data_IF_458480810120
#
_entry.id   IF_458480810120
#
_cell.length_a   1.000
_cell.length_b   1.000
_cell.length_c   1.000
_cell.angle_alpha   90.00
_cell.angle_beta   90.00
_cell.angle_gamma   90.00
#
_symmetry.space_group_name_H-M   'P 1'
#
loop_
_entity.id
_entity.type
_entity.pdbx_description
1 polymer ?
#
# COMPACT_ATOMS: atom_id res chain seq x y z
N UNK A 1 15.68 13.30 -4.55
CA UNK A 1 16.09 11.90 -4.38
C UNK A 1 15.94 11.73 -2.94
N UNK A 2 15.67 10.59 -2.37
CA UNK A 2 15.08 10.47 -0.90
C UNK A 2 16.80 10.37 -0.27
N UNK A 3 16.44 11.03 1.22
CA UNK A 3 18.00 11.32 1.44
C UNK A 3 18.43 9.01 1.94
N UNK A 4 19.88 8.70 2.06
CA UNK A 4 19.76 8.14 2.69
C UNK A 4 19.56 7.51 4.14
N UNK A 5 18.71 6.22 4.54
CA UNK A 5 17.75 6.59 5.77
C UNK A 5 16.52 7.01 5.86
N UNK A 6 16.26 7.52 5.10
CA UNK A 6 13.99 8.26 4.68
C UNK A 6 13.99 7.51 3.72
N UNK A 7 14.07 6.01 3.77
CA UNK A 7 13.15 5.37 2.60
C UNK A 7 11.69 5.62 3.06
N UNK A 8 10.63 5.10 2.47
CA UNK A 8 9.30 5.42 2.81
C UNK A 8 8.36 5.02 1.53
N UNK A 9 7.01 5.08 1.84
CA UNK A 9 5.76 5.30 0.95
C UNK A 9 4.77 5.94 1.58
N UNK A 10 4.36 6.64 -0.08
CA UNK A 10 3.32 7.55 0.14
C UNK A 10 2.22 7.13 -0.71
N UNK A 11 0.94 7.60 -0.36
CA UNK A 11 -0.29 6.92 -0.70
C UNK A 11 -1.41 7.94 -1.15
N UNK A 12 -1.91 8.16 -2.48
CA UNK A 12 -3.54 8.90 -2.57
C UNK A 12 -3.84 8.17 -3.01
N UNK A 13 -5.38 8.59 -2.94
CA UNK A 13 -6.67 8.03 -2.94
C UNK A 13 -7.05 7.33 -2.22
N UNK A 14 -7.65 6.23 -2.51
CA UNK A 14 -7.95 5.51 -1.18
C UNK A 14 -7.27 4.52 -0.42
N UNK A 15 -7.17 5.55 0.72
CA UNK A 15 -6.13 4.74 1.81
C UNK A 15 -6.34 4.01 2.76
N UNK A 16 -7.70 3.85 3.05
CA UNK A 16 -8.00 3.41 4.47
C UNK A 16 -8.02 1.98 4.75
N UNK A 17 -8.31 1.13 3.62
CA UNK A 17 -7.13 -0.34 4.13
C UNK A 17 -6.08 -0.78 4.44
N UNK A 18 -4.92 0.63 3.45
CA UNK A 18 -3.46 0.42 3.87
C UNK A 18 -3.17 1.28 5.05
N UNK A 19 -4.09 2.23 5.25
CA UNK A 19 -4.03 3.06 6.79
C UNK A 19 -3.88 1.82 7.77
N UNK A 20 -4.87 1.16 7.88
CA UNK A 20 -4.99 -0.10 8.91
C UNK A 20 -3.78 -1.49 9.10
N UNK A 21 -3.20 -1.29 7.66
CA UNK A 21 -1.90 -2.41 7.68
C UNK A 21 -0.60 -1.57 8.45
N UNK A 22 -0.61 -0.18 7.90
CA UNK A 22 0.56 0.67 8.25
C UNK A 22 0.86 0.99 9.81
N UNK A 23 -0.64 1.17 10.21
CA UNK A 23 -0.79 2.04 11.74
C UNK A 23 -0.97 1.15 12.90
N UNK A 24 -0.44 1.26 13.94
CA UNK A 24 -0.90 0.40 14.84
C UNK A 24 -2.52 0.68 14.88
N UNK A 25 -3.60 -0.40 15.23
CA UNK A 25 -4.60 -0.56 15.55
C UNK A 25 -5.27 -0.77 16.65
N UNK A 26 -6.33 -0.78 17.65
CA UNK A 26 -7.15 -0.89 18.13
C UNK A 26 -8.33 -1.61 18.43
N UNK A 27 -8.86 -2.56 18.99
CA UNK A 27 -10.35 -3.25 19.00
C UNK A 27 -11.21 -1.79 19.87
N UNK A 28 -11.66 -1.60 18.82
CA UNK A 28 -12.93 -0.56 19.76
C UNK A 28 -13.89 -1.74 20.54
N UNK A 29 -13.94 -1.60 21.71
CA UNK A 29 -15.47 -2.39 22.57
C UNK A 29 -16.82 -1.89 22.49
N UNK A 30 -17.56 -2.30 23.15
CA UNK A 30 -18.79 -1.85 23.79
C UNK A 30 -17.98 -0.15 24.38
N UNK A 31 -19.30 0.58 24.81
CA UNK A 31 -19.12 1.69 25.38
C UNK A 31 -18.64 1.70 26.91
N UNK A 32 -17.89 2.26 27.03
CA UNK A 32 -16.86 2.07 28.27
C UNK A 32 -16.04 1.13 28.92
N UNK A 33 -15.70 0.46 27.32
CA UNK A 33 -14.71 -0.79 27.69
C UNK A 33 -13.14 -0.26 27.11
N UNK A 34 -11.94 -0.06 27.80
CA UNK A 34 -10.97 0.27 27.38
C UNK A 34 -10.32 -0.79 26.04
N UNK A 35 -9.74 0.33 24.74
CA UNK A 35 -9.78 -0.70 23.27
C UNK A 35 -8.63 -1.07 23.75
N UNK A 36 -8.30 -2.33 23.41
CA UNK A 36 -7.20 -3.63 23.29
C UNK A 36 -6.60 -3.57 21.42
N UNK A 37 -5.44 -3.04 21.92
CA UNK A 37 -4.65 -3.07 21.26
C UNK A 37 -4.13 -4.43 20.18
N UNK A 38 -3.94 -4.23 18.78
CA UNK A 38 -3.73 -5.38 17.98
C UNK A 38 -2.37 -5.71 17.82
N UNK A 39 -1.58 -6.76 17.67
CA UNK A 39 0.17 -6.59 17.31
C UNK A 39 0.15 -6.04 15.99
N UNK A 40 0.97 -4.68 15.90
CA UNK A 40 1.36 -4.30 14.61
C UNK A 40 3.04 -4.73 14.65
N UNK A 41 3.23 -5.03 13.02
CA UNK A 41 5.13 -5.11 12.65
C UNK A 41 4.98 -4.26 11.65
N UNK A 42 5.85 -2.70 11.68
CA UNK A 42 6.13 -2.16 11.15
C UNK A 42 6.94 -2.95 9.98
N UNK A 43 6.91 -2.21 8.75
CA UNK A 43 7.33 -2.42 7.28
C UNK A 43 8.87 -1.75 7.15
N UNK A 44 9.93 -2.55 7.53
CA UNK A 44 11.32 -2.10 7.53
C UNK A 44 11.30 -1.38 6.13
N UNK A 45 11.51 -0.14 5.46
CA UNK A 45 11.25 0.04 4.45
C UNK A 45 12.91 0.77 4.05
N UNK A 46 13.68 0.94 5.15
CA UNK A 46 15.20 0.74 5.61
C UNK A 46 15.66 -0.26 4.70
N UNK A 47 15.37 -1.16 4.34
CA UNK A 47 16.35 -2.42 4.29
C UNK A 47 15.60 -2.91 2.89
N UNK A 48 14.45 -2.19 2.10
CA UNK A 48 14.26 -2.36 0.62
C UNK A 48 14.76 -2.73 0.05
N UNK A 49 15.20 -3.35 -1.53
CA UNK A 49 15.89 -3.32 -2.54
C UNK A 49 15.08 -2.95 -2.96
N UNK A 50 15.27 -2.54 -4.61
CA UNK A 50 14.82 -2.11 -5.38
C UNK A 50 12.60 -3.13 -5.86
N UNK A 51 13.87 -4.55 -6.06
CA UNK A 51 12.67 -5.25 -6.83
C UNK A 51 11.41 -6.00 -5.00
N UNK A 52 12.00 -5.47 -3.92
CA UNK A 52 11.13 -4.86 -2.92
C UNK A 52 9.84 -3.92 -2.49
N UNK A 53 10.61 -2.76 -3.21
CA UNK A 53 9.76 -1.63 -3.47
C UNK A 53 8.48 -1.93 -4.17
N UNK A 54 8.80 -2.64 -5.65
CA UNK A 54 8.18 -2.80 -6.67
C UNK A 54 7.21 -3.88 -5.98
N UNK A 55 7.21 -4.70 -5.30
CA UNK A 55 6.62 -6.16 -5.27
C UNK A 55 5.26 -5.22 -3.96
N UNK A 56 6.17 -4.60 -3.24
CA UNK A 56 5.35 -3.88 -2.08
C UNK A 56 4.64 -2.72 -2.51
N UNK A 57 4.52 -2.08 -3.38
CA UNK A 57 4.03 -1.25 -4.09
C UNK A 57 2.66 -2.37 -4.91
N UNK A 58 3.18 -3.63 -5.47
CA UNK A 58 2.00 -4.29 -5.84
C UNK A 58 1.20 -4.95 -5.46
N UNK A 59 1.97 -5.53 -4.04
CA UNK A 59 0.74 -5.92 -2.81
C UNK A 59 -0.46 -5.02 -2.30
N UNK A 60 0.46 -3.54 -2.02
CA UNK A 60 -0.80 -2.79 -1.59
C UNK A 60 -1.66 -2.35 -1.91
N UNK A 61 -1.61 -2.25 -3.08
CA UNK A 61 -2.74 -1.54 -4.77
C UNK A 61 -3.83 -3.14 -4.28
N UNK A 62 -3.67 -4.41 -4.88
CA UNK A 62 -3.93 -5.36 -4.67
C UNK A 62 -4.63 -5.82 -3.24
N UNK A 63 -3.97 -5.72 -1.83
CA UNK A 63 -4.60 -5.78 -1.11
C UNK A 63 -5.73 -4.97 -0.89
N UNK A 64 -5.89 -3.73 -1.59
CA UNK A 64 -7.09 -2.81 -1.29
C UNK A 64 -8.15 -2.90 -2.58
N UNK A 65 -7.75 -3.47 -4.07
CA UNK A 65 -8.65 -4.17 -4.62
C UNK A 65 -9.51 -5.55 -3.85
N UNK A 66 -8.67 -6.09 -3.38
CA UNK A 66 -9.30 -7.55 -2.92
C UNK A 66 -10.04 -7.26 -1.55
N UNK A 67 -9.58 -6.20 -0.86
CA UNK A 67 -10.92 -6.09 0.38
C UNK A 67 -11.36 -5.37 0.25
N UNK A 68 -11.49 -4.71 -0.81
CA UNK A 68 -13.23 -3.69 -1.23
C UNK A 68 -14.24 -4.42 -2.28
N UNK A 69 -13.33 -5.55 -2.96
CA UNK A 69 -14.10 -7.08 -3.60
C UNK A 69 -15.29 -7.78 -2.33
N UNK A 70 -14.95 -7.83 -1.06
CA UNK A 70 -15.74 -8.62 -0.36
C UNK A 70 -16.59 -6.89 0.70
N UNK A 71 -16.23 -6.05 0.59
CA UNK A 71 -16.75 -5.18 1.37
C UNK A 71 -18.27 -4.52 1.16
N UNK A 72 -19.09 -4.32 1.55
CA UNK A 72 -20.19 -4.03 1.04
C UNK A 72 -20.09 -2.28 1.35
N UNK A 73 -19.13 -1.45 -0.17
CA UNK A 73 -18.77 0.10 -0.14
C UNK A 73 -18.66 -0.01 -1.73
N UNK A 74 -18.77 1.23 -1.93
CA UNK A 74 -18.67 1.37 -3.83
C UNK A 74 -17.19 0.92 -3.68
N UNK A 75 -16.64 0.32 -4.88
CA UNK A 75 -15.57 0.18 -5.50
C UNK A 75 -14.67 0.88 -6.70
N UNK A 76 -14.08 1.83 -5.90
CA UNK A 76 -13.57 2.69 -6.41
C UNK A 76 -12.11 2.47 -6.68
N UNK A 77 -11.57 1.33 -6.19
CA UNK A 77 -9.73 0.61 -7.05
C UNK A 77 -10.00 -0.53 -7.42
N UNK A 78 -9.71 -0.40 -8.63
CA UNK A 78 -10.16 -1.97 -9.42
C UNK A 78 -8.62 -1.74 -10.38
N UNK A 79 -9.06 -2.97 -11.26
CA UNK A 79 -8.26 -3.02 -12.61
C UNK A 79 -6.64 -3.52 -12.75
N UNK A 80 -5.86 -3.39 -14.13
CA UNK A 80 -4.70 -3.58 -13.90
C UNK A 80 -3.47 -2.27 -13.10
N UNK A 81 -2.70 -2.96 -12.41
CA UNK A 81 -2.16 -2.35 -11.52
C UNK A 81 -0.25 -2.04 -13.14
N UNK A 82 -0.57 -1.24 -13.01
CA UNK A 82 0.69 -0.30 -13.70
C UNK A 82 1.92 0.23 -12.87
N UNK A 83 2.93 -0.20 -12.99
CA UNK A 83 3.63 0.61 -11.88
C UNK A 83 5.29 0.53 -13.17
N UNK A 84 5.74 1.93 -12.89
CA UNK A 84 6.49 2.95 -13.09
C UNK A 84 7.60 3.36 -11.81
N UNK A 85 8.74 2.31 -12.29
CA UNK A 85 10.35 2.86 -11.51
C UNK A 85 11.17 3.62 -11.99
N UNK A 86 11.24 4.71 -11.32
CA UNK A 86 12.22 6.43 -11.59
C UNK A 86 13.60 5.44 -10.86
N UNK A 87 14.65 6.12 -11.43
CA UNK A 87 15.99 6.04 -10.83
C UNK A 87 16.72 7.05 -11.31
N UNK A 88 17.73 7.24 -10.81
CA UNK A 88 18.67 8.67 -11.40
C UNK A 88 18.60 8.09 -12.82
N UNK A 89 18.14 9.00 -13.50
CA UNK A 89 18.70 9.19 -15.21
C UNK A 89 17.72 8.37 -16.08
N UNK A 90 16.84 7.38 -15.16
CA UNK A 90 15.80 5.97 -15.95
C UNK A 90 14.73 6.23 -15.48
N UNK A 91 13.61 5.91 -16.33
CA UNK A 91 12.09 5.63 -15.68
C UNK A 91 11.86 4.64 -16.79
N UNK A 92 11.56 3.46 -16.60
CA UNK A 92 11.04 2.63 -17.08
C UNK A 92 9.60 1.67 -16.35
N UNK A 93 8.90 0.93 -17.51
CA UNK A 93 7.21 0.32 -16.94
C UNK A 93 8.03 -0.79 -16.64
N UNK A 94 7.59 -1.48 -15.17
CA UNK A 94 7.38 -2.76 -14.74
C UNK A 94 6.78 -3.23 -15.36
N UNK A 95 5.17 -2.93 -14.83
CA UNK A 95 3.88 -3.49 -15.32
C UNK A 95 3.19 -2.03 -15.79
N UNK A 96 2.79 -2.57 -17.46
CA UNK A 96 1.70 -1.14 -18.12
C UNK A 96 0.80 -2.16 -18.82
N UNK A 97 -0.78 -1.73 -18.43
CA UNK A 97 -1.87 -2.25 -19.67
C UNK A 97 -1.16 -1.48 -20.66
N UNK A 98 -1.20 -2.71 -21.48
CA UNK A 98 -1.55 -2.31 -22.90
C UNK A 98 -2.92 -1.79 -23.51
N UNK A 99 -2.71 -0.47 -24.19
CA UNK A 99 -3.76 0.17 -24.70
C UNK A 99 -4.06 -0.48 -25.94
N UNK A 100 -4.68 -1.29 -26.30
CA UNK A 100 -5.43 -0.96 -27.90
C UNK A 100 -6.05 0.22 -28.57
N UNK A 101 -6.02 0.42 -29.59
CA UNK A 101 -6.76 1.67 -29.79
C UNK A 101 -7.85 1.21 -30.71
#
# INVERSE_FOLDING_TARGET
>A
MNKPGNQGANWGGEIDVFQRLMNDVMLVGAAGTTPTPIPSFGVPFEFFTLQDAIDFASFAIRATIDTMRFQAREKTVGGPVDILVITPGDARWIAQKQLSP
#
